data_IF_723974601236
#
_entry.id   IF_723974601236
#
_cell.length_a   1.000
_cell.length_b   1.000
_cell.length_c   1.000
_cell.angle_alpha   90.00
_cell.angle_beta   90.00
_cell.angle_gamma   90.00
#
_symmetry.space_group_name_H-M   'P 1'
#
loop_
_entity.id
_entity.type
_entity.pdbx_description
1 polymer ?
#
# COMPACT_ATOMS: atom_id res chain seq x y z
N UNK A 1 -4.23 28.15 31.07
CA UNK A 1 -4.53 26.78 31.57
C UNK A 1 -5.70 27.09 32.60
N UNK A 2 -7.04 26.07 32.61
CA UNK A 2 -6.49 24.46 32.46
C UNK A 2 -6.35 23.58 31.01
N UNK A 3 -6.23 22.75 31.11
CA UNK A 3 -5.95 21.16 30.39
C UNK A 3 -7.19 21.29 29.60
N UNK A 4 -6.68 21.37 27.78
CA UNK A 4 -7.58 20.83 27.15
C UNK A 4 -6.45 19.89 26.10
N UNK A 5 -7.14 18.51 26.09
CA UNK A 5 -6.93 17.86 25.13
C UNK A 5 -5.28 16.97 24.76
N UNK A 6 -5.01 16.47 26.20
CA UNK A 6 -4.26 15.30 25.73
C UNK A 6 -5.17 14.11 25.76
N UNK A 7 -5.26 13.54 24.20
CA UNK A 7 -6.37 12.51 24.09
C UNK A 7 -5.68 11.68 22.26
N UNK A 8 -4.70 12.42 21.51
CA UNK A 8 -3.91 11.34 20.57
C UNK A 8 -3.78 10.04 21.62
N UNK A 9 -4.84 8.91 21.65
CA UNK A 9 -4.63 7.71 21.51
C UNK A 9 -3.81 7.75 20.30
N UNK A 10 -2.38 7.56 21.06
CA UNK A 10 -0.96 6.94 20.20
C UNK A 10 -1.68 5.54 20.38
N UNK A 11 -2.30 4.74 19.54
CA UNK A 11 -2.62 3.16 19.27
C UNK A 11 -1.15 2.82 18.98
N UNK A 12 -0.53 2.11 20.02
CA UNK A 12 0.30 0.97 20.15
C UNK A 12 0.22 0.10 18.56
N UNK A 13 0.87 -0.33 17.87
CA UNK A 13 0.94 -1.31 16.15
C UNK A 13 0.91 -1.88 16.32
N UNK A 14 -0.07 -2.71 17.31
CA UNK A 14 -0.81 -3.55 17.72
C UNK A 14 -2.47 -3.72 18.29
N UNK A 15 -3.06 -2.44 18.27
CA UNK A 15 -4.68 -2.67 18.64
C UNK A 15 -5.05 -2.10 17.63
N UNK A 16 -5.97 -2.89 17.50
CA UNK A 16 -7.41 -3.11 16.41
C UNK A 16 -7.39 -1.65 16.01
N UNK A 17 -7.79 -0.81 15.23
CA UNK A 17 -8.11 0.11 14.77
C UNK A 17 -10.23 0.14 15.08
N UNK A 18 -10.70 1.12 15.63
CA UNK A 18 -11.84 0.98 16.01
C UNK A 18 -12.68 1.69 14.34
N UNK A 19 -13.52 0.37 14.46
CA UNK A 19 -14.36 -0.09 12.82
C UNK A 19 -15.95 0.73 12.88
N UNK A 20 -16.23 0.54 14.05
CA UNK A 20 -17.95 0.66 14.60
C UNK A 20 -18.41 2.54 14.22
N UNK A 21 -19.41 2.09 12.82
CA UNK A 21 -19.93 2.95 12.48
C UNK A 21 -21.41 4.17 13.50
N UNK A 22 -21.83 5.23 13.24
CA UNK A 22 -22.54 5.28 14.26
C UNK A 22 -23.86 6.05 12.60
N UNK A 23 -24.82 5.38 12.94
CA UNK A 23 -25.89 6.12 11.14
C UNK A 23 -27.00 6.56 12.36
N UNK A 24 -27.08 7.95 12.75
CA UNK A 24 -27.97 8.66 13.18
C UNK A 24 -29.37 9.63 12.37
N UNK A 25 -29.82 8.55 11.99
CA UNK A 25 -30.88 9.55 10.82
C UNK A 25 -32.70 9.09 10.92
N UNK A 26 -33.48 9.87 10.66
CA UNK A 26 -34.83 9.56 10.99
C UNK A 26 -35.58 8.46 9.92
N UNK A 27 -35.37 8.45 8.87
CA UNK A 27 -35.35 8.12 7.52
C UNK A 27 -35.02 6.62 7.27
N UNK A 28 -35.50 5.64 8.03
CA UNK A 28 -35.80 4.36 7.38
C UNK A 28 -35.32 3.92 6.23
N UNK A 29 -35.91 3.98 5.43
CA UNK A 29 -35.18 3.79 3.98
C UNK A 29 -33.59 4.13 3.78
N UNK A 30 -33.54 5.29 4.01
CA UNK A 30 -32.29 5.82 3.85
C UNK A 30 -31.26 5.20 4.99
N UNK A 31 -31.29 4.74 5.45
CA UNK A 31 -30.79 4.22 6.99
C UNK A 31 -29.94 2.49 7.04
N UNK A 32 -31.75 2.11 5.71
CA UNK A 32 -31.74 0.62 6.21
C UNK A 32 -30.32 0.12 4.69
N UNK A 33 -30.56 1.22 3.51
CA UNK A 33 -30.03 1.29 2.30
C UNK A 33 -28.57 1.55 2.62
N UNK A 34 -28.19 2.42 3.69
CA UNK A 34 -27.06 3.19 3.83
C UNK A 34 -26.23 1.70 4.14
N UNK A 35 -26.68 1.45 5.42
CA UNK A 35 -26.08 0.23 7.06
C UNK A 35 -25.77 -0.70 5.30
N UNK A 36 -26.81 -1.11 4.85
CA UNK A 36 -26.29 -2.68 3.56
C UNK A 36 -25.70 -2.41 3.04
N UNK A 37 -25.27 -0.58 2.41
CA UNK A 37 -24.30 -0.92 1.32
C UNK A 37 -22.91 -0.82 1.92
N UNK A 38 -22.52 -0.45 3.86
CA UNK A 38 -21.65 -0.16 4.22
C UNK A 38 -21.15 -1.30 4.74
N UNK A 39 -22.26 -2.47 5.17
CA UNK A 39 -21.59 -3.68 5.93
C UNK A 39 -21.39 -4.78 4.82
N UNK A 40 -22.04 -4.93 3.80
CA UNK A 40 -22.09 -5.52 2.48
C UNK A 40 -20.43 -5.11 1.65
N UNK A 41 -20.15 -4.05 1.11
CA UNK A 41 -19.31 -3.46 0.49
C UNK A 41 -17.57 -3.06 1.51
N UNK A 42 -17.68 -2.62 2.73
CA UNK A 42 -17.12 -2.56 3.43
C UNK A 42 -16.34 -3.61 4.65
N UNK A 43 -17.44 -4.11 4.76
CA UNK A 43 -17.30 -5.06 6.33
C UNK A 43 -17.43 -4.51 7.16
N UNK A 44 -17.84 -3.21 7.88
CA UNK A 44 -17.69 -2.37 8.75
C UNK A 44 -18.90 -2.20 9.64
N UNK A 45 -18.68 -2.75 10.79
CA UNK A 45 -20.59 -3.08 11.24
C UNK A 45 -21.12 -1.33 11.67
N UNK A 46 -22.77 -1.45 11.41
CA UNK A 46 -23.06 -0.32 11.82
C UNK A 46 -24.28 -0.57 12.17
N UNK A 47 -23.91 0.32 13.66
CA UNK A 47 -25.45 0.41 14.54
C UNK A 47 -26.27 1.87 13.75
N UNK A 48 -27.72 1.93 14.34
CA UNK A 48 -28.98 2.73 13.77
C UNK A 48 -29.09 3.31 14.69
N UNK A 49 -28.79 4.52 15.05
CA UNK A 49 -29.96 5.25 15.44
C UNK A 49 -31.30 6.16 15.37
N UNK A 50 -32.00 6.13 15.56
CA UNK A 50 -33.22 7.60 14.91
C UNK A 50 -33.53 8.44 16.07
N UNK A 51 -32.71 8.95 17.11
CA UNK A 51 -32.88 10.15 18.64
C UNK A 51 -31.62 9.70 18.86
N UNK A 52 -30.87 11.00 19.69
CA UNK A 52 -29.86 11.36 20.31
C UNK A 52 -29.98 10.24 21.83
N UNK A 53 -31.38 10.14 22.33
CA UNK A 53 -31.29 9.50 23.36
C UNK A 53 -30.85 7.76 23.00
N UNK A 54 -31.39 7.80 22.09
CA UNK A 54 -30.83 5.94 21.38
C UNK A 54 -29.17 6.01 20.91
N UNK A 55 -28.89 6.96 20.23
CA UNK A 55 -27.65 7.47 19.49
C UNK A 55 -26.30 7.02 20.63
N UNK A 56 -27.10 8.04 22.23
CA UNK A 56 -26.24 7.84 23.22
C UNK A 56 -26.36 6.97 24.28
N UNK A 57 -27.57 5.67 24.51
CA UNK A 57 -27.55 4.33 24.53
C UNK A 57 -26.15 3.15 24.04
N UNK A 58 -25.91 3.47 22.47
CA UNK A 58 -25.37 2.71 21.77
C UNK A 58 -23.80 3.16 21.89
N UNK A 59 -24.02 4.35 22.71
CA UNK A 59 -22.10 4.97 22.59
C UNK A 59 -22.03 4.49 24.56
N UNK A 60 -22.74 4.04 24.91
CA UNK A 60 -22.35 4.03 26.20
C UNK A 60 -21.96 2.05 26.37
N UNK A 61 -23.26 1.39 25.01
CA UNK A 61 -23.08 -0.14 25.11
C UNK A 61 -21.96 -0.55 24.34
N UNK A 62 -21.72 0.11 23.54
CA UNK A 62 -20.81 -0.24 22.80
C UNK A 62 -19.43 0.28 22.62
N UNK A 63 -18.18 -0.35 22.23
CA UNK A 63 -16.87 0.58 21.83
C UNK A 63 -16.28 0.28 20.71
N UNK A 64 -15.23 1.02 20.58
CA UNK A 64 -14.49 1.19 19.29
C UNK A 64 -15.37 2.16 18.05
N UNK A 65 -15.96 3.14 18.07
CA UNK A 65 -16.63 4.06 17.09
C UNK A 65 -15.69 4.97 16.90
N UNK A 66 -15.66 4.68 15.19
CA UNK A 66 -15.25 5.52 14.08
C UNK A 66 -15.33 6.96 13.49
N UNK A 67 -16.75 6.82 13.29
CA UNK A 67 -17.62 7.97 12.35
C UNK A 67 -19.07 7.87 13.32
N UNK A 68 -19.51 9.10 13.06
CA UNK A 68 -20.87 9.36 13.05
C UNK A 68 -21.28 9.98 11.83
N UNK A 69 -22.44 9.49 11.40
CA UNK A 69 -23.33 9.77 9.89
C UNK A 69 -24.17 10.08 10.63
N UNK A 70 -25.03 11.62 10.60
CA UNK A 70 -25.85 12.14 11.11
C UNK A 70 -26.84 13.24 10.56
N UNK A 71 -28.22 12.56 10.15
CA UNK A 71 -29.06 14.33 10.14
C UNK A 71 -28.97 15.37 10.95
N UNK A 72 -29.07 16.41 10.60
CA UNK A 72 -29.70 17.70 11.50
C UNK A 72 -30.89 17.53 12.33
N UNK A 73 -31.93 17.37 12.09
CA UNK A 73 -33.31 17.14 12.58
C UNK A 73 -33.76 15.85 12.93
N UNK A 74 -33.51 15.86 14.49
CA UNK A 74 -33.95 14.30 14.87
C UNK A 74 -35.15 14.37 16.01
N UNK A 75 -36.08 13.56 16.25
CA UNK A 75 -37.01 13.58 16.73
C UNK A 75 -36.88 14.14 18.14
N UNK A 76 -35.76 14.19 18.95
CA UNK A 76 -35.35 14.46 20.03
C UNK A 76 -34.42 15.87 20.28
N UNK A 77 -33.95 16.49 18.63
CA UNK A 77 -32.94 16.86 18.84
C UNK A 77 -32.67 18.20 17.85
N UNK A 78 -32.42 19.31 17.86
CA UNK A 78 -32.47 20.22 16.82
C UNK A 78 -31.17 20.39 15.81
N UNK A 79 -31.24 21.44 15.00
CA UNK A 79 -30.13 21.68 14.19
C UNK A 79 -28.42 21.86 14.63
N UNK A 80 -28.28 22.35 15.86
CA UNK A 80 -27.45 23.22 16.22
C UNK A 80 -27.00 21.90 17.57
N UNK A 81 -27.70 21.41 18.25
CA UNK A 81 -27.84 20.39 19.36
C UNK A 81 -27.31 19.40 18.74
N UNK A 82 -27.59 18.41 18.16
CA UNK A 82 -27.32 16.88 17.06
C UNK A 82 -25.93 17.01 16.90
N UNK A 83 -25.32 17.93 16.75
CA UNK A 83 -23.53 18.40 15.83
C UNK A 83 -23.18 18.46 16.87
N UNK A 84 -23.02 19.36 17.92
CA UNK A 84 -22.65 19.32 19.03
C UNK A 84 -22.61 18.34 20.46
N UNK A 85 -23.35 17.60 20.18
CA UNK A 85 -23.33 16.02 20.88
C UNK A 85 -22.45 15.36 20.49
N UNK A 86 -22.26 15.20 19.06
CA UNK A 86 -21.05 14.37 18.50
C UNK A 86 -19.80 14.91 18.95
N UNK A 87 -19.68 15.86 18.91
CA UNK A 87 -18.44 16.84 18.71
C UNK A 87 -17.68 16.60 20.00
N UNK A 88 -18.33 16.86 21.05
CA UNK A 88 -17.64 17.04 22.64
C UNK A 88 -17.70 15.75 22.85
N UNK A 89 -17.70 14.73 22.16
CA UNK A 89 -17.50 13.77 22.38
C UNK A 89 -16.28 12.87 21.50
N UNK A 90 -16.01 14.20 20.62
CA UNK A 90 -14.78 13.32 20.28
C UNK A 90 -14.77 12.93 19.08
N UNK A 91 -16.47 12.61 18.47
CA UNK A 91 -16.55 11.60 17.47
C UNK A 91 -16.29 12.20 16.51
N UNK A 92 -15.69 12.10 15.12
CA UNK A 92 -16.18 12.13 13.78
C UNK A 92 -17.36 11.97 13.05
N UNK A 93 -17.52 13.34 12.69
CA UNK A 93 -19.01 13.32 12.48
C UNK A 93 -19.04 14.11 10.91
N UNK A 94 -20.04 13.02 9.83
CA UNK A 94 -19.92 13.37 8.35
C UNK A 94 -22.20 13.74 8.81
N UNK A 95 -21.74 15.15 8.10
CA UNK A 95 -23.42 15.63 8.45
C UNK A 95 -24.03 15.44 7.08
N UNK A 96 -25.18 14.30 7.16
CA UNK A 96 -26.39 14.01 6.03
C UNK A 96 -27.97 15.10 6.13
N UNK A 97 -27.71 15.83 5.33
CA UNK A 97 -29.36 16.21 5.21
C UNK A 97 -30.17 16.11 3.28
N UNK A 98 -31.39 15.85 4.02
CA UNK A 98 -32.61 16.05 2.69
C UNK A 98 -32.88 17.50 1.88
N UNK A 99 -31.94 18.56 2.66
CA UNK A 99 -32.39 19.67 2.44
C UNK A 99 -31.38 20.58 1.83
N UNK A 100 -31.50 21.14 0.91
CA UNK A 100 -30.40 22.24 0.46
C UNK A 100 -30.40 23.93 1.29
N UNK A 101 -29.79 24.29 2.09
CA UNK A 101 -29.49 25.40 2.29
C UNK A 101 -28.37 25.71 2.67
N UNK A 102 -27.84 26.82 2.33
CA UNK A 102 -26.30 27.57 1.60
C UNK A 102 -26.20 28.15 3.40
N UNK A 103 -26.91 28.50 3.77
CA UNK A 103 -26.38 29.17 4.88
C UNK A 103 -26.77 28.05 6.76
N UNK A 104 -27.54 27.51 6.37
CA UNK A 104 -27.24 26.02 7.18
C UNK A 104 -25.72 25.65 7.07
N UNK A 105 -25.54 25.19 5.24
CA UNK A 105 -24.46 24.55 5.40
C UNK A 105 -23.14 25.34 5.76
N UNK A 106 -23.19 26.29 5.77
CA UNK A 106 -21.77 27.57 5.81
C UNK A 106 -21.91 27.22 7.51
N UNK A 107 -22.85 27.35 8.32
CA UNK A 107 -22.64 27.23 9.42
C UNK A 107 -22.50 26.46 10.33
N UNK A 108 -22.91 24.66 9.72
CA UNK A 108 -22.34 23.29 9.90
C UNK A 108 -20.90 23.74 9.15
N UNK A 109 -20.62 23.60 8.58
CA UNK A 109 -19.31 23.92 8.09
C UNK A 109 -18.29 24.31 9.48
N UNK A 110 -18.59 24.96 9.99
CA UNK A 110 -17.85 26.03 11.38
C UNK A 110 -17.75 25.34 12.11
N UNK A 111 -18.66 23.95 12.38
CA UNK A 111 -18.45 23.39 13.94
C UNK A 111 -17.86 21.97 13.64
N UNK A 112 -16.48 22.31 12.70
CA UNK A 112 -15.60 21.40 12.71
C UNK A 112 -15.67 19.35 12.44
N UNK A 113 -17.05 19.70 11.88
CA UNK A 113 -17.80 18.40 10.96
C UNK A 113 -16.42 17.84 10.17
N UNK A 114 -16.42 16.41 9.09
CA UNK A 114 -15.97 16.54 8.22
C UNK A 114 -16.70 16.66 7.02
N UNK A 115 -17.61 16.62 6.56
CA UNK A 115 -18.50 17.00 5.30
C UNK A 115 -19.87 17.35 5.62
N UNK A 116 -20.50 17.76 4.80
CA UNK A 116 -21.97 18.10 4.16
C UNK A 116 -22.41 17.13 3.44
N UNK A 117 -23.30 16.64 3.66
CA UNK A 117 -23.69 15.56 2.32
C UNK A 117 -25.30 15.66 2.51
N UNK A 118 -25.54 15.75 0.95
CA UNK A 118 -27.35 15.52 0.52
C UNK A 118 -28.14 14.52 0.15
N UNK A 119 -29.03 14.35 0.73
CA UNK A 119 -29.65 12.83 0.77
C UNK A 119 -30.02 12.65 -0.57
N UNK A 120 -30.71 13.93 -0.85
CA UNK A 120 -31.35 13.59 -2.17
C UNK A 120 -30.84 13.67 -3.80
N UNK A 121 -29.56 13.95 -3.78
CA UNK A 121 -28.77 13.87 -5.10
C UNK A 121 -28.41 12.48 -5.09
N UNK A 122 -28.55 12.10 -6.57
CA UNK A 122 -28.50 10.76 -7.23
C UNK A 122 -27.01 10.32 -6.72
N UNK A 123 -26.52 9.30 -6.14
CA UNK A 123 -24.98 8.59 -6.38
C UNK A 123 -24.63 9.12 -4.37
N UNK A 124 -25.46 9.53 -3.38
CA UNK A 124 -25.46 10.22 -2.28
C UNK A 124 -25.21 9.15 -1.27
N UNK A 125 -25.59 7.95 -1.46
CA UNK A 125 -24.80 6.47 -0.90
C UNK A 125 -23.48 6.25 -1.36
N UNK A 126 -23.28 6.09 -2.64
CA UNK A 126 -22.17 5.61 -3.09
C UNK A 126 -21.12 6.58 -2.95
N UNK A 127 -21.43 8.31 -2.61
CA UNK A 127 -20.66 8.72 -2.03
C UNK A 127 -20.20 8.83 -0.31
N UNK A 128 -21.30 8.20 0.48
CA UNK A 128 -21.57 8.29 1.60
C UNK A 128 -20.21 7.22 1.92
N UNK A 129 -20.49 6.12 1.23
CA UNK A 129 -19.52 4.86 1.28
C UNK A 129 -18.13 4.74 0.68
N UNK A 130 -18.11 5.84 -0.33
CA UNK A 130 -16.44 6.07 -0.77
C UNK A 130 -15.93 7.05 0.48
N UNK A 131 -16.64 7.86 1.05
CA UNK A 131 -16.33 9.04 1.49
C UNK A 131 -15.91 8.04 3.18
N UNK A 132 -16.67 7.04 3.80
CA UNK A 132 -16.52 5.95 4.76
C UNK A 132 -15.02 5.42 4.71
N UNK A 133 -14.79 4.67 3.26
CA UNK A 133 -13.56 3.96 2.97
C UNK A 133 -12.56 5.14 2.96
N UNK A 134 -12.75 6.11 2.76
CA UNK A 134 -11.58 6.99 2.05
C UNK A 134 -10.94 7.21 3.70
N UNK A 135 -12.14 7.72 4.76
CA UNK A 135 -11.70 8.13 5.61
C UNK A 135 -11.39 7.19 6.77
N UNK A 136 -11.60 5.67 6.48
CA UNK A 136 -10.79 4.51 7.13
C UNK A 136 -9.81 4.30 6.36
N UNK A 137 -9.24 4.38 5.08
CA UNK A 137 -7.89 4.23 4.77
C UNK A 137 -6.85 5.66 4.55
N UNK A 138 -7.36 6.31 5.37
CA UNK A 138 -6.23 7.38 5.83
C UNK A 138 -5.58 7.31 6.91
N UNK A 139 -6.64 6.39 7.83
CA UNK A 139 -5.60 6.09 9.17
C UNK A 139 -4.51 5.63 8.66
N UNK A 140 -4.20 4.98 7.78
CA UNK A 140 -2.78 4.11 7.27
C UNK A 140 -2.00 5.07 6.50
N UNK A 141 -2.36 6.27 6.19
CA UNK A 141 -1.17 7.47 5.42
C UNK A 141 -1.04 8.24 6.34
N UNK A 142 -0.14 8.66 6.82
CA UNK A 142 0.99 9.51 7.72
C UNK A 142 1.33 10.75 6.15
N UNK A 143 1.03 11.91 6.77
CA UNK A 143 1.07 13.04 6.25
C UNK A 143 1.77 14.08 7.05
N UNK A 144 2.45 14.91 6.07
CA UNK A 144 3.55 15.85 6.58
C UNK A 144 2.76 17.20 6.07
N UNK A 145 2.50 18.58 6.89
CA UNK A 145 2.40 19.53 6.92
C UNK A 145 3.73 20.21 6.92
N UNK A 146 4.40 21.15 5.79
CA UNK A 146 5.34 22.39 6.14
C UNK A 146 4.61 23.37 5.96
N UNK A 147 5.38 24.88 7.23
CA UNK A 147 4.45 25.74 6.79
C UNK A 147 5.33 26.64 7.82
N UNK A 148 5.64 27.74 7.43
CA UNK A 148 6.31 28.65 8.11
C UNK A 148 5.18 29.05 9.56
N UNK A 149 4.02 29.40 9.17
CA UNK A 149 3.13 30.13 10.16
C UNK A 149 2.03 28.93 10.79
N UNK A 150 2.81 28.79 11.88
CA UNK A 150 1.36 28.64 12.99
C UNK A 150 0.22 28.13 12.79
N UNK A 151 0.10 29.61 12.76
CA UNK A 151 -1.42 29.13 12.13
C UNK A 151 -2.10 28.57 10.95
N UNK A 152 -0.98 28.98 10.06
CA UNK A 152 -1.64 27.76 8.70
C UNK A 152 -1.56 26.67 8.91
N UNK A 153 0.20 26.21 9.63
CA UNK A 153 0.55 25.10 9.39
C UNK A 153 -0.67 24.42 10.86
N UNK A 154 -1.17 24.51 11.90
CA UNK A 154 -1.98 24.35 12.63
C UNK A 154 -3.01 23.96 11.68
N UNK A 155 -3.39 24.60 11.15
CA UNK A 155 -4.93 24.49 10.46
C UNK A 155 -5.39 23.42 9.39
N UNK A 156 -3.84 23.76 8.29
CA UNK A 156 -3.74 22.28 7.23
C UNK A 156 -3.56 21.23 8.09
N UNK A 157 -2.98 20.90 9.31
CA UNK A 157 -2.53 19.96 10.19
C UNK A 157 -3.88 19.37 10.73
N UNK A 158 -5.04 20.35 11.09
CA UNK A 158 -6.27 20.04 12.02
C UNK A 158 -7.05 19.40 10.76
N UNK A 159 -6.62 19.66 9.61
CA UNK A 159 -7.59 19.24 8.32
C UNK A 159 -7.50 17.94 8.00
N UNK A 160 -6.14 17.51 7.71
CA UNK A 160 -5.58 16.53 7.36
C UNK A 160 -5.99 15.39 9.10
N UNK A 161 -5.84 15.63 10.11
CA UNK A 161 -6.23 15.12 10.92
C UNK A 161 -7.93 14.52 10.88
N UNK A 162 -8.65 15.48 11.06
CA UNK A 162 -9.80 15.43 11.10
C UNK A 162 -10.23 14.19 9.53
N UNK A 163 -9.83 14.81 8.49
CA UNK A 163 -9.81 13.48 7.49
C UNK A 163 -8.96 12.24 7.59
N UNK A 164 -8.28 12.02 9.00
CA UNK A 164 -8.03 10.45 9.69
C UNK A 164 -6.49 10.19 9.38
N UNK A 165 -5.89 10.92 8.36
CA UNK A 165 -4.37 10.98 8.47
C UNK A 165 -3.66 11.33 10.15
N UNK A 166 -2.78 10.41 10.46
CA UNK A 166 -1.39 10.39 10.88
C UNK A 166 -0.49 11.98 10.27
N UNK A 167 -0.83 12.73 11.60
CA UNK A 167 -0.28 14.58 10.88
C UNK A 167 1.15 14.74 11.82
N UNK A 168 2.36 14.78 10.96
CA UNK A 168 3.51 15.06 11.35
C UNK A 168 3.63 16.90 11.11
N UNK A 169 4.16 17.64 11.75
CA UNK A 169 4.37 18.99 11.06
C UNK A 169 5.97 19.52 11.40
N UNK A 170 6.12 20.81 10.52
CA UNK A 170 7.58 21.00 10.15
C UNK A 170 7.22 22.81 10.17
N UNK A 171 8.21 23.13 10.86
CA UNK A 171 8.06 24.36 10.87
C UNK A 171 9.03 24.95 9.97
N UNK A 172 10.25 24.94 8.57
CA UNK A 172 10.77 24.79 7.79
C UNK A 172 10.67 24.16 6.91
N UNK A 173 11.02 24.05 5.78
CA UNK A 173 11.73 23.30 4.83
C UNK A 173 12.84 22.08 5.24
N UNK A 174 13.70 22.44 5.85
CA UNK A 174 15.19 21.85 6.32
C UNK A 174 14.20 20.62 7.33
N UNK A 175 13.51 21.23 8.97
CA UNK A 175 12.59 20.11 9.44
C UNK A 175 11.81 18.78 8.81
N UNK A 176 11.03 19.64 7.57
CA UNK A 176 10.42 18.77 6.61
C UNK A 176 11.02 17.84 5.80
N UNK A 177 12.28 17.81 5.36
CA UNK A 177 13.28 16.70 4.95
C UNK A 177 13.97 16.16 6.15
N UNK A 178 13.88 15.80 7.33
CA UNK A 178 14.14 15.08 7.76
C UNK A 178 13.44 14.55 8.56
N UNK A 179 11.86 15.17 8.60
CA UNK A 179 10.73 14.32 8.95
C UNK A 179 10.46 13.40 7.71
N UNK A 180 10.81 13.62 6.53
CA UNK A 180 10.32 12.59 5.41
C UNK A 180 11.27 11.24 5.67
N UNK A 181 12.52 11.48 6.06
CA UNK A 181 13.34 10.33 6.06
C UNK A 181 13.29 9.72 7.13
N UNK A 182 13.00 9.99 8.74
CA UNK A 182 12.50 9.83 9.59
C UNK A 182 11.28 8.42 9.67
N UNK A 183 10.38 9.47 9.04
CA UNK A 183 9.16 8.48 8.93
C UNK A 183 8.96 8.29 7.42
N UNK A 184 8.92 7.04 7.21
CA UNK A 184 9.07 6.00 5.76
C UNK A 184 7.50 6.09 5.10
N UNK A 185 6.57 6.37 6.34
CA UNK A 185 4.87 6.08 5.89
C UNK A 185 4.56 7.49 5.41
N UNK A 186 5.04 8.12 5.40
CA UNK A 186 4.69 9.78 5.12
C UNK A 186 4.20 9.42 3.75
N UNK A 187 3.13 9.60 3.27
CA UNK A 187 2.95 9.48 1.75
C UNK A 187 2.28 10.92 1.40
N UNK A 188 2.15 11.27 1.89
CA UNK A 188 1.41 13.11 1.59
C UNK A 188 2.15 13.73 2.33
N UNK A 189 2.20 15.10 1.46
CA UNK A 189 2.62 16.36 2.25
C UNK A 189 2.22 17.36 1.45
N UNK A 190 1.84 18.43 2.23
CA UNK A 190 1.59 19.54 2.20
C UNK A 190 1.93 21.09 2.50
N UNK A 191 2.91 21.52 1.54
CA UNK A 191 3.63 22.17 1.65
C UNK A 191 3.79 23.59 1.32
N UNK A 192 3.55 24.81 2.12
CA UNK A 192 3.96 26.17 1.93
C UNK A 192 4.87 26.59 0.82
N UNK A 193 4.67 27.46 0.19
CA UNK A 193 5.85 28.43 -1.04
C UNK A 193 6.84 29.20 -0.29
N UNK A 194 5.82 29.70 0.80
CA UNK A 194 6.78 30.82 1.07
C UNK A 194 7.80 30.51 2.75
N UNK A 195 8.34 29.81 2.58
CA UNK A 195 8.91 29.23 4.08
C UNK A 195 10.68 30.18 4.00
N UNK A 196 10.74 30.36 5.29
CA UNK A 196 12.29 31.18 4.96
C UNK A 196 13.36 30.09 4.96
N UNK A 197 14.32 30.13 4.48
CA UNK A 197 15.54 29.59 4.13
C UNK A 197 15.26 28.78 2.57
N UNK A 198 14.49 27.95 2.70
CA UNK A 198 13.90 27.10 2.07
C UNK A 198 12.65 27.16 1.06
N UNK A 199 12.04 27.61 -0.01
CA UNK A 199 11.00 28.07 -0.84
C UNK A 199 10.70 26.27 -0.67
N UNK A 200 8.88 26.18 -0.79
CA UNK A 200 8.51 25.12 -0.57
C UNK A 200 8.71 24.37 -2.06
N UNK A 201 9.03 24.91 -3.36
CA UNK A 201 9.15 24.78 -4.39
C UNK A 201 10.86 24.34 -4.64
N UNK A 202 11.46 24.48 -3.84
CA UNK A 202 12.90 23.85 -3.42
C UNK A 202 13.06 22.93 -2.58
N UNK A 203 12.18 23.01 -1.78
CA UNK A 203 11.76 21.55 -1.06
C UNK A 203 11.35 20.79 -1.78
N UNK A 204 10.02 20.73 -2.84
CA UNK A 204 9.72 20.01 -3.30
C UNK A 204 10.57 19.08 -4.01
N UNK A 205 11.74 19.44 -4.70
CA UNK A 205 12.80 19.17 -5.33
C UNK A 205 13.52 18.70 -4.83
N UNK A 206 14.13 18.80 -3.39
CA UNK A 206 14.74 17.91 -3.01
C UNK A 206 14.77 17.04 -2.05
N UNK A 207 13.03 16.77 -1.80
CA UNK A 207 11.94 15.54 -1.49
C UNK A 207 11.73 14.43 -2.97
N UNK A 208 11.80 15.18 -4.17
CA UNK A 208 11.93 14.28 -5.54
C UNK A 208 13.00 13.47 -5.58
N UNK A 209 14.45 13.94 -4.69
CA UNK A 209 15.31 13.30 -5.06
C UNK A 209 15.15 11.97 -4.50
N UNK A 210 14.31 11.99 -3.13
CA UNK A 210 14.54 10.57 -1.91
C UNK A 210 13.23 9.92 -2.17
N UNK A 211 11.79 10.62 -2.98
CA UNK A 211 10.75 10.25 -2.51
C UNK A 211 10.31 10.26 -4.32
N UNK A 212 9.67 9.53 -4.96
CA UNK A 212 9.18 9.80 -6.18
C UNK A 212 7.45 10.32 -6.28
N UNK A 213 7.13 10.59 -7.59
CA UNK A 213 5.91 11.14 -7.39
C UNK A 213 4.61 9.99 -6.77
N UNK A 214 5.09 8.66 -7.45
CA UNK A 214 4.04 7.74 -7.20
C UNK A 214 4.30 7.25 -5.90
N UNK A 215 5.53 7.64 -4.76
CA UNK A 215 5.39 7.32 -3.76
C UNK A 215 4.86 7.97 -2.62
N UNK A 216 4.93 9.76 -2.81
CA UNK A 216 4.67 10.66 -1.90
C UNK A 216 3.82 11.65 -2.95
N UNK A 217 2.51 12.08 -2.39
CA UNK A 217 2.21 13.35 -3.29
C UNK A 217 2.10 14.67 -1.95
N UNK A 218 2.93 15.24 -3.08
CA UNK A 218 2.86 17.20 -2.16
C UNK A 218 1.96 17.73 -3.32
N UNK A 219 1.35 18.35 -2.14
CA UNK A 219 0.46 19.39 -2.47
C UNK A 219 0.98 20.65 -2.00
N UNK A 220 1.42 21.84 -3.15
CA UNK A 220 1.51 22.66 -2.51
C UNK A 220 0.51 23.64 -1.96
N UNK A 221 1.08 24.53 -1.21
CA UNK A 221 -0.07 25.83 -0.80
C UNK A 221 0.70 27.26 -0.73
N UNK A 222 -0.13 28.51 -1.72
CA UNK A 222 0.39 29.52 -1.46
C UNK A 222 -0.77 30.17 -1.71
N UNK A 223 -0.84 31.74 -0.83
CA UNK A 223 -1.21 32.73 -0.92
C UNK A 223 -0.79 33.72 -2.27
N UNK A 224 0.47 33.77 -2.60
CA UNK A 224 0.69 34.65 -3.91
C UNK A 224 -0.05 34.53 -5.08
N UNK A 225 -0.51 35.69 -5.14
CA UNK A 225 -1.16 35.49 -6.89
C UNK A 225 -0.66 35.44 -8.28
N UNK A 226 1.32 35.25 -8.18
CA UNK A 226 1.50 35.17 -9.81
C UNK A 226 1.03 34.00 -10.19
N UNK A 227 0.79 34.02 -10.89
CA UNK A 227 0.51 32.95 -12.60
C UNK A 227 1.23 32.09 -12.79
N UNK A 228 2.65 32.34 -12.18
CA UNK A 228 4.21 31.51 -13.00
C UNK A 228 3.85 30.27 -11.51
N UNK A 229 3.69 30.65 -10.40
CA UNK A 229 3.87 29.20 -9.37
C UNK A 229 3.11 28.14 -10.02
N UNK A 230 2.06 28.07 -10.05
CA UNK A 230 1.51 26.87 -10.30
C UNK A 230 2.40 25.78 -11.21
N UNK A 231 2.29 26.32 -12.59
CA UNK A 231 3.47 25.93 -13.23
C UNK A 231 5.07 25.36 -12.34
N UNK A 232 5.83 26.32 -11.89
CA UNK A 232 6.63 26.07 -11.06
C UNK A 232 6.37 24.85 -10.19
N UNK A 233 5.56 24.50 -9.46
CA UNK A 233 5.29 23.60 -8.44
C UNK A 233 5.33 22.10 -9.31
N UNK A 234 4.50 22.20 -10.38
CA UNK A 234 3.85 21.17 -10.74
C UNK A 234 5.47 20.66 -11.71
N UNK A 235 6.09 21.00 -12.66
CA UNK A 235 7.49 21.48 -13.00
C UNK A 235 8.42 20.54 -11.97
N UNK A 236 8.42 21.00 -10.48
CA UNK A 236 9.31 20.69 -9.80
C UNK A 236 8.82 19.16 -8.47
N UNK A 237 8.03 18.64 -9.83
CA UNK A 237 7.46 17.26 -9.00
C UNK A 237 6.42 17.52 -8.12
N UNK A 238 5.62 18.84 -8.05
CA UNK A 238 4.56 18.86 -6.78
C UNK A 238 3.05 18.07 -7.88
N UNK A 239 1.94 17.05 -7.28
CA UNK A 239 1.15 16.41 -8.06
C UNK A 239 -0.23 17.31 -8.05
N UNK A 240 -0.15 18.26 -6.86
CA UNK A 240 -1.00 19.06 -7.04
C UNK A 240 -0.91 20.90 -6.02
N UNK A 241 -1.43 21.46 -6.28
CA UNK A 241 -1.64 23.17 -5.61
C UNK A 241 -2.83 23.39 -5.18
N UNK A 242 -2.90 24.29 -4.24
CA UNK A 242 -4.20 24.84 -3.65
C UNK A 242 -3.30 26.41 -3.53
N UNK A 243 -4.72 27.64 -3.63
CA UNK A 243 -4.43 28.58 -3.37
C UNK A 243 -4.96 29.44 -1.86
N UNK A 244 -4.11 29.75 -1.35
CA UNK A 244 -5.04 30.86 0.09
C UNK A 244 -5.86 32.05 -0.30
N UNK A 245 -6.81 32.27 0.08
CA UNK A 245 -7.87 31.10 1.06
C UNK A 245 -8.43 30.37 -0.12
N UNK A 246 -8.56 29.17 0.57
CA UNK A 246 -9.03 27.93 0.43
C UNK A 246 -10.38 27.54 1.33
N UNK A 247 -11.30 26.83 0.61
CA UNK A 247 -12.19 26.16 1.33
C UNK A 247 -11.93 24.52 1.85
N UNK A 248 -12.67 24.41 2.93
CA UNK A 248 -12.08 23.30 3.51
C UNK A 248 -12.29 21.93 2.12
N UNK A 249 -13.66 22.02 1.61
CA UNK A 249 -13.98 20.67 1.02
C UNK A 249 -13.23 20.95 -0.59
N UNK A 250 -12.43 22.21 -1.06
CA UNK A 250 -11.78 22.12 -1.69
C UNK A 250 -10.43 21.46 -1.52
N UNK A 251 -9.50 21.76 0.00
CA UNK A 251 -8.78 21.20 0.75
C UNK A 251 -8.96 19.67 0.63
N UNK A 252 -9.83 18.67 0.98
CA UNK A 252 -10.42 17.94 1.12
C UNK A 252 -10.42 17.11 -0.10
N UNK A 253 -10.76 17.57 -0.94
CA UNK A 253 -11.08 17.65 -2.83
C UNK A 253 -9.62 16.90 -2.63
N UNK A 254 -8.69 17.98 -2.90
CA UNK A 254 -7.25 17.78 -3.38
C UNK A 254 -6.85 16.48 -2.56
N UNK A 255 -6.91 16.66 -1.34
CA UNK A 255 -6.18 15.53 -0.99
C UNK A 255 -6.62 14.18 -0.97
N UNK A 256 -7.84 13.95 -1.09
CA UNK A 256 -8.54 12.28 -1.55
C UNK A 256 -8.07 12.32 -3.02
N UNK A 257 -8.24 13.02 -4.07
CA UNK A 257 -7.65 13.18 -5.41
C UNK A 257 -6.50 12.47 -5.59
N UNK A 258 -5.12 13.24 -4.41
CA UNK A 258 -3.76 12.97 -4.37
C UNK A 258 -3.53 11.36 -4.09
N UNK A 259 -4.44 11.29 -3.01
CA UNK A 259 -3.88 9.85 -2.06
C UNK A 259 -4.83 8.79 -3.01
N UNK A 260 -6.05 8.91 -3.80
CA UNK A 260 -6.58 7.89 -4.41
C UNK A 260 -5.84 7.95 -5.54
N UNK A 261 -5.07 8.80 -6.42
CA UNK A 261 -4.44 8.44 -7.18
C UNK A 261 -2.76 7.59 -6.99
N UNK A 262 -2.14 7.81 -5.80
CA UNK A 262 -1.08 7.05 -5.45
C UNK A 262 -1.50 5.98 -5.07
N UNK A 263 -2.73 5.36 -4.41
CA UNK A 263 -2.69 4.37 -4.28
C UNK A 263 -3.19 3.34 -5.51
N UNK A 264 -3.69 4.16 -6.61
CA UNK A 264 -4.30 3.46 -7.88
C UNK A 264 -2.82 3.16 -8.23
N UNK A 265 -1.53 4.07 -8.55
CA UNK A 265 -0.84 3.72 -8.91
C UNK A 265 0.23 2.62 -8.02
N UNK A 266 0.47 2.88 -6.96
CA UNK A 266 0.45 1.39 -6.39
C UNK A 266 0.07 0.16 -6.56
N UNK A 267 -1.56 0.06 -6.70
CA UNK A 267 -2.16 -0.99 -7.18
C UNK A 267 -2.03 -1.63 -8.32
N UNK A 268 -1.48 -0.73 -9.68
CA UNK A 268 -1.82 -1.07 -10.82
C UNK A 268 0.20 -1.67 -11.05
N UNK A 269 1.03 -0.44 -9.79
CA UNK A 269 2.49 -1.73 -9.77
C UNK A 269 2.79 -2.87 -8.94
N UNK A 270 1.45 -2.90 -8.06
CA UNK A 270 1.41 -4.48 -7.81
C UNK A 270 0.83 -5.51 -8.75
N UNK A 271 -0.10 -4.94 -9.20
CA UNK A 271 -0.57 -6.29 -10.56
C UNK A 271 0.30 -6.03 -11.84
N UNK A 272 1.17 -5.60 -12.06
CA UNK A 272 2.53 -5.45 -12.98
C UNK A 272 3.55 -6.13 -12.28
N UNK A 273 4.28 -5.99 -11.11
CA UNK A 273 5.41 -6.75 -10.97
C UNK A 273 5.16 -7.75 -9.87
N UNK A 274 4.10 -8.41 -9.66
CA UNK A 274 3.50 -9.46 -8.40
C UNK A 274 2.72 -9.92 -9.35
N UNK A 275 3.02 -11.82 -8.45
CA UNK A 275 2.03 -12.79 -9.11
C UNK A 275 0.44 -12.52 -8.63
N UNK A 276 -0.45 -12.59 -9.22
CA UNK A 276 -1.71 -12.31 -8.57
C UNK A 276 -1.84 -13.47 -7.56
N UNK A 277 -1.52 -14.90 -8.08
CA UNK A 277 -1.92 -16.07 -6.79
C UNK A 277 -1.02 -16.25 -5.73
N UNK A 278 0.12 -16.37 -6.20
CA UNK A 278 1.58 -16.68 -5.21
C UNK A 278 2.06 -14.74 -3.97
N UNK A 279 1.72 -13.98 -4.60
CA UNK A 279 1.99 -12.97 -4.30
C UNK A 279 3.47 -12.29 -4.72
N UNK A 280 4.68 -13.11 -4.77
CA UNK A 280 5.84 -13.21 -5.24
C UNK A 280 5.80 -12.38 -6.25
N UNK A 281 7.03 -11.73 -6.86
CA UNK A 281 7.26 -11.00 -7.70
C UNK A 281 7.35 -11.73 -8.71
N UNK A 282 6.48 -11.07 -9.95
CA UNK A 282 6.37 -11.87 -11.05
C UNK A 282 7.91 -12.01 -12.09
N UNK A 283 7.91 -12.81 -13.15
CA UNK A 283 8.82 -12.44 -14.30
C UNK A 283 9.64 -11.27 -14.51
N UNK A 284 8.68 -10.80 -14.97
CA UNK A 284 9.12 -9.37 -15.37
C UNK A 284 9.74 -8.48 -14.39
N UNK A 285 8.96 -8.08 -13.29
CA UNK A 285 9.94 -7.59 -12.46
C UNK A 285 11.67 -8.54 -11.90
N UNK A 286 11.30 -10.05 -12.19
CA UNK A 286 12.69 -10.19 -11.50
C UNK A 286 13.82 -9.73 -12.85
N UNK A 287 13.56 -9.82 -13.83
CA UNK A 287 14.12 -9.72 -15.03
C UNK A 287 14.88 -7.67 -14.73
N UNK A 288 13.76 -7.17 -14.05
CA UNK A 288 14.22 -5.74 -14.51
C UNK A 288 15.22 -5.36 -13.27
N UNK A 289 15.07 -6.33 -11.86
CA UNK A 289 15.70 -6.43 -10.51
C UNK A 289 16.98 -6.63 -11.11
N UNK A 290 17.02 -8.06 -11.90
CA UNK A 290 18.51 -8.43 -11.88
C UNK A 290 19.73 -8.15 -12.83
N UNK A 291 18.64 -7.64 -14.13
CA UNK A 291 19.59 -5.98 -14.61
C UNK A 291 20.19 -5.21 -14.00
N UNK A 292 19.34 -4.68 -12.82
CA UNK A 292 19.84 -3.36 -12.21
C UNK A 292 20.69 -3.89 -11.02
N UNK A 293 20.87 -4.91 -10.76
CA UNK A 293 22.12 -5.62 -9.45
C UNK A 293 22.81 -6.34 -10.37
N UNK A 294 23.31 -6.92 -11.52
CA UNK A 294 24.07 -7.96 -12.14
C UNK A 294 25.37 -7.15 -12.01
N UNK A 295 25.24 -5.48 -12.67
CA UNK A 295 26.42 -4.77 -12.64
C UNK A 295 27.21 -4.89 -11.53
N UNK A 296 26.22 -4.43 -10.53
CA UNK A 296 27.30 -4.10 -9.25
C UNK A 296 27.97 -5.43 -8.89
N UNK A 297 27.07 -6.19 -9.10
CA UNK A 297 28.26 -7.61 -8.43
C UNK A 297 28.89 -8.05 -9.17
N UNK A 298 28.73 -7.81 -10.73
CA UNK A 298 30.32 -7.63 -11.51
C UNK A 298 31.60 -7.18 -10.89
N UNK A 299 30.96 -5.75 -11.06
CA UNK A 299 32.28 -4.61 -10.30
C UNK A 299 32.99 -5.24 -9.21
N UNK A 300 32.14 -5.84 -8.19
CA UNK A 300 32.40 -6.06 -6.51
C UNK A 300 33.18 -7.68 -6.77
N UNK A 301 33.20 -8.28 -8.21
CA UNK A 301 33.46 -9.71 -8.17
C UNK A 301 32.87 -10.82 -7.53
N UNK A 302 31.67 -10.63 -7.42
CA UNK A 302 31.22 -11.66 -6.04
C UNK A 302 30.39 -12.88 -7.27
N UNK A 303 30.04 -13.72 -6.84
CA UNK A 303 29.34 -14.73 -7.70
C UNK A 303 27.83 -15.12 -7.71
N UNK A 304 27.10 -15.48 -8.36
CA UNK A 304 25.80 -15.62 -8.08
C UNK A 304 25.46 -16.59 -8.53
N UNK A 305 24.72 -17.28 -7.91
CA UNK A 305 23.72 -18.44 -8.21
C UNK A 305 21.84 -18.37 -8.86
N UNK A 306 22.24 -18.67 -9.79
CA UNK A 306 20.74 -18.88 -9.81
C UNK A 306 19.93 -19.99 -10.95
N UNK A 307 18.49 -20.01 -9.51
CA UNK A 307 17.82 -21.61 -10.01
C UNK A 307 16.28 -21.36 -10.44
N UNK A 308 16.55 -22.21 -11.51
CA UNK A 308 15.36 -22.64 -12.01
C UNK A 308 14.19 -23.89 -11.24
N UNK A 309 13.01 -23.29 -10.16
CA UNK A 309 12.36 -24.50 -9.74
C UNK A 309 11.28 -24.56 -10.65
N UNK A 310 10.66 -26.01 -10.53
CA UNK A 310 9.55 -26.39 -10.92
C UNK A 310 9.26 -27.41 -10.29
N UNK A 311 7.82 -27.45 -9.65
CA UNK A 311 6.78 -28.71 -8.50
C UNK A 311 6.49 -30.01 -9.87
N UNK A 312 7.35 -30.76 -8.93
CA UNK A 312 7.46 -32.57 -9.93
C UNK A 312 5.50 -32.66 -9.57
N UNK A 313 5.38 -32.99 -11.07
CA UNK A 313 3.86 -33.61 -11.32
C UNK A 313 2.70 -32.35 -10.84
N UNK A 314 3.29 -31.64 -11.65
CA UNK A 314 2.19 -30.24 -11.14
C UNK A 314 0.34 -30.56 -11.64
N UNK A 315 0.65 -30.94 -13.20
CA UNK A 315 -0.68 -31.75 -13.44
C UNK A 315 -1.38 -32.88 -13.14
N UNK A 316 -0.53 -33.70 -12.62
CA UNK A 316 -1.38 -34.69 -11.99
C UNK A 316 -1.73 -34.31 -10.48
N UNK A 317 -1.26 -33.16 -9.95
CA UNK A 317 -1.72 -32.59 -8.68
C UNK A 317 -3.23 -32.27 -8.82
N UNK A 318 -3.40 -31.11 -10.35
CA UNK A 318 -4.46 -30.22 -10.52
C UNK A 318 -5.60 -31.70 -11.19
N UNK A 319 -4.91 -32.51 -11.91
CA UNK A 319 -6.02 -33.76 -12.50
C UNK A 319 -7.12 -34.31 -11.15
N UNK A 320 -5.84 -34.66 -10.27
CA UNK A 320 -6.56 -35.39 -9.15
C UNK A 320 -6.94 -34.78 -8.09
N UNK A 321 -6.50 -33.41 -7.77
CA UNK A 321 -7.36 -32.81 -6.78
C UNK A 321 -8.22 -31.31 -7.19
N UNK A 322 -8.31 -31.73 -8.37
CA UNK A 322 -8.40 -29.99 -8.78
C UNK A 322 -7.90 -28.93 -8.70
N UNK A 323 -8.05 -27.66 -9.68
CA UNK A 323 -7.33 -26.06 -10.04
C UNK A 323 -7.11 -25.64 -8.34
N UNK A 324 -8.35 -25.87 -7.75
CA UNK A 324 -8.26 -25.09 -5.89
C UNK A 324 -6.98 -25.71 -5.18
N UNK A 325 -6.54 -26.74 -5.45
CA UNK A 325 -6.00 -27.30 -4.68
C UNK A 325 -4.06 -27.40 -5.54
N UNK A 326 -4.32 -27.31 -6.70
CA UNK A 326 -3.20 -26.42 -7.36
C UNK A 326 -2.99 -25.17 -6.96
N UNK A 327 -3.76 -24.50 -7.04
CA UNK A 327 -3.52 -23.33 -6.42
C UNK A 327 -2.92 -23.05 -4.91
N UNK A 328 -3.66 -23.78 -4.47
CA UNK A 328 -2.86 -23.79 -2.79
C UNK A 328 -1.62 -24.32 -2.71
N UNK A 329 -1.18 -25.61 -3.40
CA UNK A 329 0.42 -25.83 -3.83
C UNK A 329 1.12 -24.94 -4.18
N UNK A 330 0.38 -24.03 -4.82
CA UNK A 330 1.58 -22.80 -5.61
C UNK A 330 1.76 -21.65 -4.18
N UNK A 331 0.76 -21.21 -3.57
CA UNK A 331 0.78 -20.86 -2.49
C UNK A 331 1.81 -21.10 -1.43
N UNK A 332 2.01 -22.39 -1.17
CA UNK A 332 2.42 -23.18 0.03
C UNK A 332 4.18 -23.56 -0.37
N UNK A 333 4.52 -23.34 -2.00
CA UNK A 333 5.90 -23.48 -2.48
C UNK A 333 6.13 -22.20 -2.34
N UNK A 334 5.06 -21.29 -2.90
CA UNK A 334 5.79 -19.66 -2.58
C UNK A 334 5.98 -18.90 -1.27
N UNK A 335 5.15 -19.35 -0.35
CA UNK A 335 6.01 -19.25 1.35
C UNK A 335 7.13 -19.58 1.57
N UNK A 336 7.10 -21.14 1.40
CA UNK A 336 8.62 -21.46 1.45
C UNK A 336 9.46 -21.16 0.76
N UNK A 337 9.49 -20.87 -0.36
CA UNK A 337 10.21 -19.86 -1.32
C UNK A 337 10.55 -18.29 -0.42
N UNK A 338 10.01 -17.67 -0.34
CA UNK A 338 9.85 -16.34 0.28
C UNK A 338 10.46 -16.60 2.10
N UNK A 339 10.03 -17.57 2.72
CA UNK A 339 11.10 -17.59 4.09
C UNK A 339 12.25 -18.18 3.68
N UNK A 340 12.60 -18.95 2.89
CA UNK A 340 14.34 -19.19 2.78
C UNK A 340 15.02 -17.89 2.41
N UNK A 341 14.33 -17.27 1.57
CA UNK A 341 14.99 -16.43 0.65
C UNK A 341 16.13 -15.47 1.87
N UNK A 342 16.70 -14.74 1.56
CA UNK A 342 17.58 -13.32 2.33
C UNK A 342 17.14 -12.42 1.58
N UNK A 343 17.14 -11.23 2.31
CA UNK A 343 16.75 -9.56 1.75
C UNK A 343 17.54 -9.28 0.32
N UNK A 344 18.76 -9.76 0.20
CA UNK A 344 19.91 -9.26 -1.32
C UNK A 344 18.88 -10.66 -2.17
N UNK A 345 18.42 -11.67 -2.19
CA UNK A 345 18.24 -12.92 -2.54
C UNK A 345 16.54 -12.40 -3.19
N UNK A 346 16.95 -12.23 -5.12
CA UNK A 346 16.20 -12.09 -5.81
C UNK A 346 15.03 -13.28 -6.02
N UNK A 347 13.50 -13.00 -5.84
CA UNK A 347 12.39 -14.49 -5.64
C UNK A 347 11.44 -14.12 -6.78
N UNK A 348 11.13 -15.04 -7.72
CA UNK A 348 9.91 -14.84 -8.32
C UNK A 348 9.18 -15.65 -8.84
N UNK A 349 7.94 -15.96 -9.25
CA UNK A 349 7.28 -16.93 -9.86
C UNK A 349 7.39 -16.77 -11.67
N UNK A 350 7.70 -17.57 -11.91
CA UNK A 350 8.42 -17.34 -13.28
C UNK A 350 7.25 -17.63 -14.42
N UNK A 351 6.33 -18.36 -13.98
CA UNK A 351 5.64 -19.11 -14.81
C UNK A 351 4.59 -20.33 -14.82
N UNK A 352 3.53 -20.54 -14.57
CA UNK A 352 2.84 -21.62 -14.24
C UNK A 352 3.27 -22.15 -13.03
N UNK A 353 4.04 -23.58 -12.96
CA UNK A 353 4.36 -24.10 -11.81
C UNK A 353 6.13 -23.26 -11.67
N UNK A 354 6.46 -22.93 -12.59
CA UNK A 354 7.87 -22.36 -12.16
C UNK A 354 8.37 -21.14 -11.25
N UNK A 355 9.46 -21.32 -10.49
CA UNK A 355 9.73 -20.38 -9.65
C UNK A 355 11.26 -20.07 -10.08
N UNK A 356 11.71 -18.50 -10.04
CA UNK A 356 13.28 -18.50 -10.35
C UNK A 356 13.61 -17.40 -8.90
N UNK A 357 14.69 -18.02 -8.49
CA UNK A 357 15.70 -17.23 -7.61
C UNK A 357 16.99 -17.29 -8.29
N UNK A 358 17.70 -15.66 -7.90
CA UNK A 358 18.97 -15.41 -7.89
C UNK A 358 18.86 -14.91 -6.47
N UNK A 359 20.55 -15.70 -6.29
CA UNK A 359 20.97 -15.44 -4.92
C UNK A 359 22.71 -14.32 -5.20
N UNK A 360 23.01 -13.34 -4.74
CA UNK A 360 24.50 -13.15 -4.47
C UNK A 360 25.47 -13.92 -3.72
N UNK A 361 26.81 -13.85 -3.86
CA UNK A 361 27.44 -13.95 -3.22
C UNK A 361 27.47 -15.25 -2.39
N UNK A 362 27.24 -16.50 -3.34
CA UNK A 362 27.27 -17.52 -2.73
C UNK A 362 28.58 -18.96 -3.80
N UNK A 363 29.52 -19.45 -3.35
CA UNK A 363 30.08 -20.43 -4.51
C UNK A 363 28.78 -21.43 -4.68
N UNK A 364 29.68 -22.19 -5.28
CA UNK A 364 28.86 -23.28 -5.74
C UNK A 364 28.27 -24.58 -4.88
N UNK A 365 29.19 -24.30 -3.55
CA UNK A 365 29.28 -25.74 -3.17
C UNK A 365 27.47 -25.08 -1.89
N UNK A 366 28.19 -23.88 -1.41
CA UNK A 366 27.67 -23.05 -0.56
C UNK A 366 25.60 -23.54 -1.49
N UNK A 367 25.81 -22.87 -3.18
CA UNK A 367 24.17 -23.01 -3.43
C UNK A 367 23.74 -24.02 -3.78
N UNK A 368 24.26 -25.07 -3.64
CA UNK A 368 23.99 -25.86 -4.07
C UNK A 368 23.08 -26.46 -2.91
N UNK A 369 23.73 -26.44 -1.39
CA UNK A 369 23.39 -26.65 -0.14
C UNK A 369 22.47 -26.13 0.28
N UNK A 370 21.99 -24.57 0.10
CA UNK A 370 21.27 -23.69 0.53
C UNK A 370 19.80 -24.28 -0.62
N UNK A 371 19.96 -24.26 -2.12
CA UNK A 371 18.78 -25.00 -2.57
C UNK A 371 18.19 -26.75 -2.35
N UNK A 372 19.12 -27.37 -1.67
CA UNK A 372 18.73 -28.60 -1.37
C UNK A 372 18.23 -28.34 0.18
N UNK A 373 18.32 -27.48 1.20
CA UNK A 373 17.30 -27.05 1.87
C UNK A 373 16.31 -26.81 1.54
N UNK A 374 15.99 -25.75 0.44
CA UNK A 374 14.84 -25.53 -0.12
C UNK A 374 14.20 -26.53 -0.49
N UNK A 375 14.59 -27.60 -1.24
CA UNK A 375 14.08 -28.35 -1.71
C UNK A 375 13.48 -29.42 -0.99
N UNK A 376 14.32 -29.55 0.60
CA UNK A 376 14.13 -30.26 1.36
C UNK A 376 12.82 -30.01 2.03
N UNK A 377 13.06 -28.69 2.21
CA UNK A 377 11.72 -28.04 3.01
C UNK A 377 10.43 -28.36 2.44
N UNK A 378 10.22 -27.86 1.13
CA UNK A 378 9.04 -28.09 0.57
C UNK A 378 8.81 -29.57 0.36
N UNK A 379 9.73 -30.56 0.49
CA UNK A 379 9.44 -31.65 0.51
C UNK A 379 8.78 -32.44 1.38
N UNK A 380 8.72 -31.58 2.53
CA UNK A 380 8.15 -31.77 3.90
C UNK A 380 7.15 -31.17 4.46
N UNK A 381 6.71 -30.34 3.11
CA UNK A 381 5.40 -29.37 3.20
C UNK A 381 4.13 -30.22 3.38
N UNK A 382 3.33 -30.13 4.59
CA UNK A 382 2.04 -31.12 4.48
C UNK A 382 0.99 -29.58 3.97
N UNK A 383 0.27 -29.42 2.77
CA UNK A 383 -0.96 -29.00 2.80
C UNK A 383 -2.05 -29.40 2.92
N UNK A 384 -2.64 -28.84 3.66
CA UNK A 384 -4.25 -29.17 4.10
C UNK A 384 -5.08 -28.59 2.87
N UNK A 385 -5.93 -30.12 2.45
CA UNK A 385 -7.37 -29.93 1.54
C UNK A 385 -8.16 -29.77 2.02
N UNK A 386 -8.45 -30.05 3.42
CA UNK A 386 -9.75 -30.57 4.63
C UNK A 386 -9.97 -31.50 3.99
N UNK A 387 -9.61 -32.06 2.90
CA UNK A 387 -10.36 -33.99 2.67
C UNK A 387 -9.06 -34.99 2.59
N UNK A 388 -7.87 -34.58 2.39
CA UNK A 388 -6.90 -34.80 1.85
C UNK A 388 -5.49 -34.19 2.18
N UNK A 389 -4.48 -34.32 2.65
CA UNK A 389 -3.36 -33.82 2.69
C UNK A 389 -2.36 -34.00 1.52
N UNK A 390 -1.75 -32.98 0.75
CA UNK A 390 -1.18 -33.24 -0.42
C UNK A 390 0.36 -32.89 0.20
N UNK A 391 1.11 -33.36 -0.61
CA UNK A 391 2.33 -33.89 -0.29
C UNK A 391 3.16 -33.45 -1.49
N UNK A 392 4.62 -32.99 -1.58
CA UNK A 392 4.83 -32.53 -3.63
C UNK A 392 6.23 -32.57 -3.38
N UNK A 393 6.89 -32.53 -4.41
CA UNK A 393 8.33 -32.41 -4.63
C UNK A 393 8.87 -31.27 -5.29
N UNK A 394 9.71 -30.61 -5.57
CA UNK A 394 10.62 -29.84 -6.37
C UNK A 394 11.53 -30.35 -7.06
N UNK A 395 11.69 -30.33 -8.66
CA UNK A 395 12.86 -30.38 -9.12
C UNK A 395 14.11 -28.51 -9.37
N UNK A 396 15.24 -29.15 -9.17
CA UNK A 396 15.50 -27.55 -9.27
C UNK A 396 16.50 -27.49 -10.02
N UNK A 397 17.34 -26.91 -10.93
CA UNK A 397 18.11 -26.34 -11.73
C UNK A 397 18.89 -25.06 -11.70
N UNK A 398 20.21 -25.39 -11.18
CA UNK A 398 21.25 -24.53 -10.79
C UNK A 398 22.29 -24.06 -11.41
N UNK A 399 22.52 -22.91 -11.45
CA UNK A 399 23.93 -22.45 -12.54
C UNK A 399 24.40 -21.06 -11.94
N UNK A 400 25.78 -21.42 -10.98
CA UNK A 400 26.45 -20.47 -10.13
C UNK A 400 27.95 -20.26 -11.34
N UNK A 401 27.65 -18.85 -11.27
CA UNK A 401 28.80 -18.10 -12.04
C UNK A 401 29.39 -16.62 -11.63
N UNK A 402 30.45 -16.33 -11.59
CA UNK A 402 30.69 -14.98 -11.89
C UNK A 402 30.12 -14.08 -12.79
N UNK A 403 28.84 -13.28 -12.79
CA UNK A 403 28.39 -12.54 -13.78
C UNK A 403 29.13 -12.04 -14.96
N UNK A 404 29.29 -12.04 -16.05
CA UNK A 404 30.08 -10.82 -16.94
C UNK A 404 28.69 -9.87 -17.16
N UNK A 405 29.41 -9.22 -18.55
CA UNK A 405 28.42 -8.07 -19.29
C UNK A 405 27.45 -9.20 -19.74
N UNK A 406 26.00 -8.89 -20.21
CA UNK A 406 25.04 -9.65 -20.73
C UNK A 406 24.59 -11.08 -20.12
N UNK A 407 24.96 -11.45 -19.45
CA UNK A 407 24.78 -12.84 -18.12
C UNK A 407 23.39 -12.89 -17.94
N UNK A 408 22.81 -12.49 -18.09
CA UNK A 408 21.35 -12.78 -16.96
C UNK A 408 20.46 -13.90 -18.11
N UNK A 409 20.22 -13.69 -19.47
CA UNK A 409 20.06 -14.86 -20.20
C UNK A 409 20.13 -16.07 -20.31
N UNK A 410 21.98 -15.60 -20.03
CA UNK A 410 22.66 -17.22 -20.47
C UNK A 410 22.19 -17.87 -18.60
N UNK A 411 22.68 -17.00 -17.90
CA UNK A 411 22.62 -17.95 -16.27
C UNK A 411 21.00 -18.71 -16.31
N UNK A 412 19.95 -17.51 -16.97
CA UNK A 412 18.89 -18.75 -16.92
C UNK A 412 18.12 -19.67 -17.47
N UNK A 413 18.63 -19.63 -19.03
CA UNK A 413 18.81 -20.67 -20.32
C UNK A 413 19.34 -21.78 -19.22
N UNK A 414 20.64 -21.36 -18.76
CA UNK A 414 21.95 -22.75 -18.62
C UNK A 414 20.44 -22.99 -16.57
N UNK A 415 20.11 -22.52 -16.16
CA UNK A 415 19.52 -23.25 -14.82
C UNK A 415 18.32 -23.68 -15.48
N UNK A 416 17.74 -23.35 -16.38
CA UNK A 416 16.42 -24.22 -16.90
C UNK A 416 16.96 -25.68 -17.80
N UNK A 417 18.39 -25.62 -18.25
CA UNK A 417 18.77 -27.04 -18.98
C UNK A 417 18.97 -27.51 -17.86
N UNK A 418 19.50 -27.48 -16.49
CA UNK A 418 19.85 -28.06 -15.07
C UNK A 418 18.33 -28.54 -14.89
N UNK A 419 17.14 -27.74 -15.14
CA UNK A 419 16.02 -27.91 -14.35
C UNK A 419 15.90 -29.06 -14.89
N UNK A 420 15.51 -29.79 -16.35
CA UNK A 420 15.63 -30.39 -17.13
C UNK A 420 16.13 -31.90 -16.78
N UNK A 421 17.55 -31.85 -16.59
CA UNK A 421 18.31 -32.46 -16.10
C UNK A 421 17.90 -33.32 -14.33
N UNK A 422 17.35 -32.07 -14.05
CA UNK A 422 17.08 -32.77 -12.54
C UNK A 422 15.45 -33.52 -12.57
N UNK A 423 14.97 -33.47 -13.82
CA UNK A 423 13.72 -33.83 -14.28
C UNK A 423 13.86 -34.58 -14.54
N UNK A 424 14.59 -35.46 -15.69
CA UNK A 424 14.99 -36.73 -16.08
C UNK A 424 16.14 -37.50 -15.48
N UNK A 425 16.84 -36.91 -14.43
CA UNK A 425 17.92 -38.20 -13.54
C UNK A 425 16.67 -38.53 -12.28
N UNK A 426 15.46 -38.38 -12.20
CA UNK A 426 14.28 -38.98 -11.36
C UNK A 426 13.70 -37.74 -10.42
N UNK A 427 13.33 -36.62 -10.66
CA UNK A 427 12.88 -35.12 -9.47
C UNK A 427 13.74 -35.22 -8.30
N UNK A 428 13.08 -34.47 -7.47
CA UNK A 428 13.30 -34.11 -6.31
C UNK A 428 14.60 -33.66 -5.92
N UNK A 429 15.32 -32.89 -6.53
CA UNK A 429 16.94 -33.19 -6.84
C UNK A 429 16.92 -31.63 -7.05
N UNK A 430 18.41 -31.39 -6.72
CA UNK A 430 19.06 -30.18 -7.41
C UNK A 430 20.13 -30.64 -8.69
N UNK A 431 20.43 -30.33 -9.19
CA UNK A 431 21.11 -30.34 -10.52
C UNK A 431 21.87 -29.12 -10.62
N UNK A 432 23.19 -28.67 -10.52
CA UNK A 432 24.13 -28.14 -10.98
C UNK A 432 24.79 -28.26 -12.06
N UNK A 433 24.88 -26.99 -12.82
CA UNK A 433 25.97 -26.99 -13.82
C UNK A 433 27.26 -26.80 -13.33
N UNK A 434 28.39 -27.82 -13.34
CA UNK A 434 30.05 -27.67 -13.12
C UNK A 434 30.18 -26.72 -14.53
N UNK A 435 30.51 -26.17 -14.04
CA UNK A 435 31.47 -24.69 -14.67
C UNK A 435 32.99 -25.80 -15.02
N UNK A 436 33.43 -26.15 -16.16
CA UNK A 436 34.55 -26.58 -16.34
C UNK A 436 35.38 -25.02 -16.50
N UNK A 437 36.05 -24.38 -15.67
CA UNK A 437 37.49 -23.11 -15.87
C UNK A 437 38.58 -24.18 -16.86
N UNK A 438 37.79 -24.25 -18.21
CA UNK A 438 38.88 -24.46 -18.76
C UNK A 438 38.99 -23.62 -20.24
N UNK A 439 40.08 -23.07 -20.54
CA UNK A 439 40.08 -22.26 -21.76
C UNK A 439 39.95 -23.01 -23.00
N UNK A 440 38.77 -22.30 -23.76
CA UNK A 440 38.29 -22.93 -24.88
C UNK A 440 39.52 -23.36 -25.83
N UNK A 441 39.51 -23.93 -26.48
CA UNK A 441 40.38 -24.38 -27.79
C UNK A 441 39.59 -23.43 -28.38
N UNK A 442 40.54 -23.01 -29.29
CA UNK A 442 39.83 -22.04 -30.78
C UNK A 442 39.54 -23.33 -31.37
N UNK A 443 38.57 -23.59 -31.93
CA UNK A 443 38.34 -24.55 -32.94
C UNK A 443 39.47 -23.73 -34.71
N UNK A 444 40.01 -25.23 -35.28
CA UNK A 444 40.73 -24.64 -36.26
C UNK A 444 40.23 -23.87 -37.40
N UNK A 445 39.77 -22.64 -38.00
CA UNK A 445 39.62 -22.03 -38.70
C UNK A 445 39.68 -23.21 -40.32
N UNK A 446 38.85 -23.33 -40.78
CA UNK A 446 38.73 -23.80 -42.22
C UNK A 446 38.91 -22.91 -42.95
N UNK A 447 40.11 -22.62 -43.62
CA UNK A 447 40.84 -21.67 -44.93
C UNK A 447 41.43 -22.53 -46.14
N UNK A 448 41.47 -22.02 -47.54
CA UNK A 448 40.11 -20.90 -47.86
C UNK A 448 39.43 -21.59 -48.39
#
# INVERSE_FOLDING_TARGET
MPALLQGAVLSDPGDALPQRILLVENSRTFTSMLREAIEQRLELPVSVATSLAEAGRLLDEEQGWFLVLTGLVLADGDRDTVVDYFLSRGLPTVVVSGVYDEDLRKRVLQQQIIDYVLKNTPGSIDYLVWLVQRLERNRRIAALVVDDSMSARMYAASLLRMYGHDVYEAADGAEGLKAIEAHPAIRLAVVDQEMPGMEGVEFTRRLRTMRSRDKLAVIGISGNTDPSLIPRFLKNGANDFLRKPFSREEFFCRVSQNVDQLELIGTLQDLATRDFLTGLPNRRCFLEQSQRQLPQLHLDGEQVAVAMIDIDHFKHINDTHGHEAGDDALRAVAAAVAQHAREDDLIARFGGEEFCLLVPGMDEVQAVHYFDELRQRIAALEVDLGHTTLRMTVSIGLCCLRPQRDSLHRLISEADRQLYLAKAGGRNRVHCATVATGPRQREPALAP
#
